data_IF_608806793092
#
_entry.id   IF_608806793092
#
_cell.length_a   1.000
_cell.length_b   1.000
_cell.length_c   1.000
_cell.angle_alpha   90.00
_cell.angle_beta   90.00
_cell.angle_gamma   90.00
#
_symmetry.space_group_name_H-M   'P 1'
#
loop_
_entity.id
_entity.type
_entity.pdbx_description
1 polymer ?
#
# COMPACT_ATOMS: atom_id res chain seq x y z
N UNK A 1 -3.68 42.53 72.62
CA UNK A 1 -3.48 41.35 71.42
C UNK A 1 -3.47 40.27 72.27
N UNK A 2 -4.71 39.86 71.60
CA UNK A 2 -5.10 38.31 70.96
C UNK A 2 -6.57 38.17 70.21
N UNK A 3 -6.85 36.84 69.73
CA UNK A 3 -6.22 35.96 69.38
C UNK A 3 -6.30 35.84 67.82
N UNK A 4 -5.70 35.45 66.58
CA UNK A 4 -5.67 34.72 65.84
C UNK A 4 -6.54 33.59 65.62
N UNK A 5 -7.96 33.23 65.22
CA UNK A 5 -8.64 32.13 64.73
C UNK A 5 -7.75 31.18 63.48
N UNK A 6 -7.39 30.17 63.67
CA UNK A 6 -7.15 28.89 62.59
C UNK A 6 -8.28 28.92 61.12
N UNK A 7 -8.22 29.62 60.11
CA UNK A 7 -8.57 29.66 59.15
C UNK A 7 -9.10 28.24 58.55
N UNK A 8 -10.05 27.86 57.98
CA UNK A 8 -10.67 26.58 57.67
C UNK A 8 -9.45 26.05 56.51
N UNK A 9 -9.29 25.13 56.29
CA UNK A 9 -8.30 24.40 54.89
C UNK A 9 -9.32 25.03 53.65
N UNK A 10 -8.96 25.43 52.87
CA UNK A 10 -9.30 25.44 51.30
C UNK A 10 -9.49 24.03 51.14
N UNK A 11 -10.79 24.11 49.63
CA UNK A 11 -11.34 22.71 49.07
C UNK A 11 -9.95 22.17 48.49
N UNK A 12 -9.92 21.17 48.68
CA UNK A 12 -8.79 20.10 47.79
C UNK A 12 -8.86 20.03 46.52
N UNK A 13 -7.70 20.78 45.73
CA UNK A 13 -7.82 20.95 44.64
C UNK A 13 -7.87 19.86 43.74
N UNK A 14 -8.78 19.43 43.31
CA UNK A 14 -9.11 18.45 42.41
C UNK A 14 -8.64 18.37 41.16
N UNK A 15 -7.14 18.01 41.01
CA UNK A 15 -6.11 18.08 39.85
C UNK A 15 -6.92 17.93 38.55
N UNK A 16 -6.11 18.17 37.61
CA UNK A 16 -6.39 18.33 35.74
C UNK A 16 -6.77 17.03 35.27
N UNK A 17 -6.47 16.27 36.12
CA UNK A 17 -5.96 14.57 35.91
C UNK A 17 -7.47 14.07 36.10
N UNK A 18 -7.77 14.55 37.03
CA UNK A 18 -9.35 13.91 36.86
C UNK A 18 -10.72 13.53 35.87
N UNK A 19 -9.44 14.51 34.76
CA UNK A 19 -10.45 14.46 33.95
C UNK A 19 -10.28 13.59 32.39
N UNK A 20 -9.22 12.23 32.90
CA UNK A 20 -9.01 11.22 32.02
C UNK A 20 -10.55 10.31 31.84
N UNK A 21 -11.15 10.04 30.83
CA UNK A 21 -11.71 9.88 30.61
C UNK A 21 -12.42 8.05 30.64
N UNK A 22 -13.38 8.00 32.08
CA UNK A 22 -13.42 6.38 32.13
C UNK A 22 -13.46 5.54 30.72
N UNK A 23 -12.55 4.66 31.16
CA UNK A 23 -12.85 3.61 30.16
C UNK A 23 -14.60 3.19 29.76
N UNK A 24 -14.87 2.78 28.86
CA UNK A 24 -15.69 1.82 28.56
C UNK A 24 -16.01 0.55 29.49
N UNK A 25 -16.25 0.93 30.78
CA UNK A 25 -17.22 0.04 31.53
C UNK A 25 -18.70 -0.61 31.15
N UNK A 26 -18.75 -1.54 30.10
CA UNK A 26 -20.11 -2.38 29.97
C UNK A 26 -20.89 -2.85 31.34
N UNK A 27 -21.21 -1.98 32.29
CA UNK A 27 -22.11 -2.37 33.34
C UNK A 27 -23.88 -2.24 33.02
N UNK A 28 -23.55 -3.14 31.72
CA UNK A 28 -24.89 -3.59 31.42
C UNK A 28 -24.92 -4.73 30.68
N UNK A 29 -26.27 -5.37 31.77
CA UNK A 29 -26.63 -6.74 31.27
C UNK A 29 -26.69 -6.99 29.43
N UNK A 30 -25.84 -8.19 29.36
CA UNK A 30 -26.32 -7.86 28.22
C UNK A 30 -27.61 -7.66 27.48
N UNK A 31 -27.65 -6.93 27.04
CA UNK A 31 -29.00 -6.99 25.99
C UNK A 31 -29.26 -7.51 24.72
N UNK A 32 -29.46 -8.71 24.87
CA UNK A 32 -29.38 -9.18 23.46
C UNK A 32 -29.94 -8.65 22.76
N UNK A 33 -29.53 -7.87 21.55
CA UNK A 33 -30.46 -7.45 20.56
C UNK A 33 -31.62 -7.83 20.30
N UNK A 34 -33.05 -6.53 20.42
CA UNK A 34 -33.84 -7.51 19.76
C UNK A 34 -33.98 -7.95 18.55
N UNK A 35 -34.20 -8.99 18.09
CA UNK A 35 -34.33 -9.90 17.10
C UNK A 35 -33.99 -8.98 15.60
N UNK A 36 -32.54 -8.11 14.71
CA UNK A 36 -32.96 -7.26 14.25
C UNK A 36 -32.67 -8.09 13.24
N UNK A 37 -34.04 -7.73 11.90
CA UNK A 37 -33.90 -8.45 10.85
C UNK A 37 -32.77 -8.69 10.08
N UNK A 38 -31.94 -9.72 9.24
CA UNK A 38 -30.98 -10.05 8.83
C UNK A 38 -30.86 -9.24 7.58
N UNK A 39 -31.59 -8.14 7.29
CA UNK A 39 -31.37 -7.58 5.74
C UNK A 39 -31.13 -6.26 6.59
N UNK A 40 -31.25 -5.69 7.90
CA UNK A 40 -30.61 -4.63 8.83
C UNK A 40 -29.42 -4.83 9.00
N UNK A 41 -28.73 -6.15 9.54
CA UNK A 41 -27.50 -6.14 9.96
C UNK A 41 -26.28 -6.45 8.91
N UNK A 42 -27.02 -6.69 7.31
CA UNK A 42 -26.36 -6.87 6.88
C UNK A 42 -26.31 -5.48 5.29
N UNK A 43 -27.38 -4.33 5.97
CA UNK A 43 -27.70 -3.48 5.58
C UNK A 43 -26.33 -2.38 5.95
N UNK A 44 -26.78 -2.59 7.67
CA UNK A 44 -25.02 -1.80 8.60
C UNK A 44 -23.90 -1.92 7.92
N UNK A 45 -23.15 -3.65 8.10
CA UNK A 45 -22.52 -3.82 7.43
C UNK A 45 -21.58 -3.73 6.10
N UNK A 46 -22.92 -3.58 5.32
CA UNK A 46 -22.09 -2.82 4.22
C UNK A 46 -22.16 -1.75 4.16
N UNK A 47 -22.93 -0.64 4.54
CA UNK A 47 -22.38 0.94 4.79
C UNK A 47 -21.32 1.05 5.45
N UNK A 48 -21.27 0.29 6.38
CA UNK A 48 -19.72 0.39 6.96
C UNK A 48 -18.35 0.01 6.25
N UNK A 49 -18.98 -1.19 5.40
CA UNK A 49 -17.26 -1.34 4.67
C UNK A 49 -17.29 -0.48 3.35
N UNK A 50 -18.36 0.01 3.12
CA UNK A 50 -18.25 1.46 2.39
C UNK A 50 -17.84 2.29 3.09
N UNK A 51 -18.12 2.53 4.36
CA UNK A 51 -17.19 3.96 4.92
C UNK A 51 -15.96 3.69 5.16
N UNK A 52 -15.64 2.43 5.41
CA UNK A 52 -14.28 2.24 5.57
C UNK A 52 -13.61 2.59 4.17
N UNK A 53 -13.57 1.71 3.26
CA UNK A 53 -13.31 1.44 1.60
C UNK A 53 -13.26 2.87 1.57
N UNK A 54 -14.38 4.14 1.96
CA UNK A 54 -14.18 5.46 1.19
C UNK A 54 -13.36 6.50 1.94
N UNK A 55 -13.07 5.86 3.56
CA UNK A 55 -12.33 6.50 4.32
C UNK A 55 -10.46 6.14 3.93
N UNK A 56 -10.18 5.07 3.72
CA UNK A 56 -9.52 4.86 3.30
C UNK A 56 -8.64 5.09 1.55
N UNK A 57 -9.88 5.04 0.82
CA UNK A 57 -9.44 5.48 -0.98
C UNK A 57 -9.42 7.25 -0.22
N UNK A 58 -9.68 8.04 0.33
CA UNK A 58 -9.76 9.32 1.05
C UNK A 58 -8.19 9.49 1.73
N UNK A 59 -7.58 8.15 2.26
CA UNK A 59 -5.95 8.43 2.74
C UNK A 59 -5.08 8.14 1.55
N UNK A 60 -5.74 7.46 0.73
CA UNK A 60 -4.90 6.84 -0.93
C UNK A 60 -4.28 8.20 -1.65
N UNK A 61 -5.95 8.82 -1.79
CA UNK A 61 -5.77 10.26 -2.51
C UNK A 61 -5.24 11.54 -1.76
N UNK A 62 -4.71 11.40 -0.61
CA UNK A 62 -4.09 12.29 0.13
C UNK A 62 -2.60 12.02 -0.07
N UNK A 63 -2.09 10.69 0.17
CA UNK A 63 -1.03 10.36 -0.03
C UNK A 63 -0.47 9.78 -2.03
N UNK A 64 -1.21 9.81 -2.39
CA UNK A 64 -1.31 10.08 -4.04
C UNK A 64 -1.11 11.34 -4.73
N UNK A 65 -1.51 12.30 -3.62
CA UNK A 65 -1.00 13.83 -3.83
C UNK A 65 0.28 14.20 -3.67
N UNK A 66 0.85 13.51 -2.27
CA UNK A 66 2.06 13.72 -1.71
C UNK A 66 2.98 12.53 -2.39
N UNK A 67 2.39 11.67 -3.02
CA UNK A 67 3.55 11.05 -3.76
C UNK A 67 3.56 11.39 -5.26
N UNK A 68 2.83 12.12 -5.75
CA UNK A 68 3.14 13.10 -7.45
C UNK A 68 4.14 14.06 -6.87
N UNK A 69 4.67 14.78 -5.99
CA UNK A 69 5.35 15.62 -6.06
C UNK A 69 6.98 15.17 -5.82
N UNK A 70 7.09 14.23 -5.30
CA UNK A 70 8.15 12.92 -5.68
C UNK A 70 8.46 12.38 -6.26
N UNK A 71 7.28 11.68 -6.89
CA UNK A 71 7.20 11.01 -8.39
C UNK A 71 7.92 11.81 -9.28
N UNK A 72 7.21 12.57 -9.65
CA UNK A 72 7.54 13.62 -10.76
C UNK A 72 8.93 13.66 -11.33
N UNK A 73 9.88 13.97 -10.08
CA UNK A 73 11.34 14.26 -10.44
C UNK A 73 12.14 12.47 -10.72
N UNK A 74 11.85 11.46 -9.97
CA UNK A 74 12.22 10.05 -10.28
C UNK A 74 11.03 9.50 -11.30
N UNK A 75 10.31 9.85 -12.14
CA UNK A 75 9.48 9.43 -13.00
C UNK A 75 10.03 10.53 -14.04
N UNK A 76 10.87 11.43 -14.02
CA UNK A 76 11.20 11.77 -15.36
C UNK A 76 12.60 11.37 -15.50
N UNK A 77 13.20 11.06 -14.75
CA UNK A 77 14.81 9.85 -15.15
C UNK A 77 14.66 8.75 -15.15
N UNK A 78 13.33 8.32 -14.85
CA UNK A 78 12.97 7.18 -14.99
C UNK A 78 12.63 6.79 -16.72
N UNK A 79 11.60 7.76 -17.01
CA UNK A 79 11.61 7.80 -18.46
C UNK A 79 12.70 8.20 -19.31
N UNK A 80 13.82 8.85 -19.11
CA UNK A 80 14.68 8.84 -19.64
C UNK A 80 15.77 7.56 -19.38
N UNK A 81 15.82 6.90 -18.82
CA UNK A 81 16.68 5.70 -18.88
C UNK A 81 15.80 4.72 -19.48
N UNK A 82 14.14 4.95 -19.25
CA UNK A 82 13.51 3.79 -20.37
C UNK A 82 13.80 4.00 -21.90
N UNK A 83 13.63 5.36 -22.23
CA UNK A 83 14.07 5.88 -23.84
C UNK A 83 15.52 5.22 -23.72
N UNK A 84 16.38 5.58 -23.18
CA UNK A 84 17.67 5.06 -23.22
C UNK A 84 17.79 3.42 -23.81
N UNK A 85 17.09 3.38 -22.85
CA UNK A 85 17.43 1.28 -22.35
C UNK A 85 16.77 0.79 -24.53
N UNK A 86 15.74 1.73 -24.77
CA UNK A 86 15.30 1.28 -25.78
C UNK A 86 15.95 1.54 -27.01
N UNK A 87 16.56 2.62 -26.86
CA UNK A 87 17.35 2.70 -27.97
C UNK A 87 18.59 2.13 -27.99
N UNK A 88 19.10 1.87 -26.90
CA UNK A 88 20.24 0.80 -26.72
C UNK A 88 19.97 -0.53 -27.27
N UNK A 89 18.85 -0.94 -27.41
CA UNK A 89 18.26 -2.27 -27.32
C UNK A 89 17.92 -2.44 -29.40
N UNK A 90 18.25 -0.93 -29.49
CA UNK A 90 17.49 -0.75 -31.21
C UNK A 90 19.18 -0.80 -31.54
N UNK A 91 20.01 -0.06 -31.21
CA UNK A 91 21.59 -0.38 -31.85
C UNK A 91 22.16 -1.64 -31.75
N UNK A 92 21.62 -2.07 -30.44
CA UNK A 92 21.97 -3.74 -30.44
C UNK A 92 21.22 -4.55 -30.95
N UNK A 93 19.89 -4.21 -31.69
CA UNK A 93 19.76 -5.44 -32.71
C UNK A 93 20.03 -5.05 -34.17
N UNK A 94 20.43 -3.67 -34.24
CA UNK A 94 21.07 -3.58 -35.81
C UNK A 94 22.73 -3.94 -35.51
N UNK A 95 23.28 -3.98 -34.20
CA UNK A 95 24.62 -4.64 -34.05
C UNK A 95 24.88 -5.79 -34.53
N UNK A 96 23.84 -6.14 -34.32
CA UNK A 96 23.93 -7.78 -34.14
C UNK A 96 23.03 -8.51 -35.36
N UNK A 97 22.55 -7.68 -36.11
CA UNK A 97 22.11 -7.97 -37.51
C UNK A 97 22.84 -7.71 -38.54
N UNK A 98 23.85 -6.60 -38.35
CA UNK A 98 24.71 -6.23 -39.08
C UNK A 98 26.08 -7.71 -38.87
N UNK A 99 26.05 -7.82 -37.90
CA UNK A 99 27.24 -9.29 -37.52
C UNK A 99 26.89 -10.65 -38.36
N UNK A 100 25.31 -11.10 -38.08
CA UNK A 100 24.75 -12.35 -38.77
C UNK A 100 24.27 -12.17 -40.11
N UNK A 101 24.45 -11.00 -40.45
CA UNK A 101 23.97 -11.04 -42.25
C UNK A 101 24.62 -11.69 -43.29
N UNK A 102 26.07 -11.68 -42.94
CA UNK A 102 27.31 -12.43 -43.65
C UNK A 102 26.93 -13.86 -43.84
N UNK A 103 26.28 -14.24 -42.36
CA UNK A 103 26.62 -15.82 -41.96
C UNK A 103 25.14 -16.44 -42.80
N UNK A 104 23.94 -15.90 -42.16
CA UNK A 104 22.64 -16.40 -42.55
C UNK A 104 21.71 -15.82 -43.48
N UNK A 105 22.12 -14.69 -44.11
CA UNK A 105 21.21 -13.86 -44.42
C UNK A 105 20.64 -12.70 -43.72
N UNK A 106 20.28 -11.92 -45.09
CA UNK A 106 19.76 -10.43 -43.65
C UNK A 106 18.22 -10.40 -43.12
N UNK A 107 17.19 -12.10 -43.62
CA UNK A 107 15.75 -11.84 -43.33
C UNK A 107 15.91 -13.09 -42.17
N UNK A 108 17.09 -14.24 -42.09
CA UNK A 108 17.07 -14.91 -40.91
C UNK A 108 17.75 -14.33 -39.70
N UNK A 109 18.56 -13.28 -39.96
CA UNK A 109 19.23 -12.86 -38.65
C UNK A 109 18.79 -11.98 -38.20
N UNK A 110 17.86 -11.41 -38.68
CA UNK A 110 16.67 -10.16 -37.91
C UNK A 110 15.74 -11.26 -37.17
N UNK A 111 15.31 -12.12 -37.59
CA UNK A 111 14.18 -13.58 -37.30
C UNK A 111 14.94 -14.46 -35.55
N UNK A 112 16.46 -14.46 -36.01
CA UNK A 112 17.63 -14.67 -34.54
C UNK A 112 17.21 -13.38 -33.75
N UNK A 113 17.98 -12.42 -34.27
CA UNK A 113 17.70 -11.38 -32.69
C UNK A 113 16.58 -10.79 -32.71
N UNK A 114 15.43 -10.63 -33.04
CA UNK A 114 14.17 -10.87 -32.67
C UNK A 114 13.44 -11.57 -31.50
N UNK A 115 13.78 -13.13 -32.04
CA UNK A 115 13.46 -14.40 -30.77
C UNK A 115 14.52 -14.44 -30.02
N UNK A 116 15.81 -13.85 -29.77
CA UNK A 116 16.75 -14.01 -28.25
C UNK A 116 16.08 -12.51 -27.36
N UNK A 117 16.09 -11.44 -28.14
CA UNK A 117 15.60 -10.26 -27.68
C UNK A 117 13.95 -10.41 -27.20
N UNK A 118 13.13 -11.22 -27.22
CA UNK A 118 11.66 -11.89 -26.92
C UNK A 118 12.34 -12.76 -25.73
N UNK A 119 13.27 -13.37 -25.79
CA UNK A 119 13.36 -14.44 -25.09
C UNK A 119 14.07 -13.71 -23.43
N UNK A 120 14.84 -12.56 -24.17
CA UNK A 120 15.53 -11.74 -22.85
C UNK A 120 14.11 -10.65 -21.88
N UNK A 121 13.54 -10.40 -23.27
CA UNK A 121 12.66 -9.63 -22.34
C UNK A 121 11.79 -10.53 -21.50
N UNK A 122 11.13 -11.62 -22.25
CA UNK A 122 10.19 -12.83 -21.23
C UNK A 122 10.84 -12.79 -20.24
N UNK A 123 12.58 -13.31 -20.21
CA UNK A 123 13.04 -13.71 -18.87
C UNK A 123 12.43 -12.54 -17.83
N UNK A 124 13.39 -11.12 -18.15
CA UNK A 124 13.61 -10.02 -17.50
C UNK A 124 12.06 -9.65 -16.92
N UNK A 125 10.75 -10.13 -17.88
CA UNK A 125 9.50 -9.93 -17.59
C UNK A 125 8.90 -10.51 -16.45
N UNK A 126 9.73 -12.18 -16.59
CA UNK A 126 9.39 -13.05 -15.65
C UNK A 126 10.15 -13.17 -13.86
N UNK A 127 11.13 -12.64 -13.87
CA UNK A 127 12.10 -12.16 -13.24
C UNK A 127 11.46 -11.21 -12.29
N UNK A 128 10.85 -9.88 -13.00
CA UNK A 128 10.21 -8.95 -12.31
C UNK A 128 9.16 -9.76 -11.76
N UNK A 129 8.12 -10.80 -12.09
CA UNK A 129 6.66 -10.60 -11.70
C UNK A 129 7.20 -11.28 -11.04
N UNK A 130 8.47 -12.41 -10.31
CA UNK A 130 8.58 -12.98 -9.68
C UNK A 130 9.00 -12.82 -7.64
N UNK A 131 9.67 -11.76 -8.16
CA UNK A 131 10.03 -10.36 -7.04
C UNK A 131 8.44 -9.72 -6.31
N UNK A 132 7.58 -9.39 -7.25
CA UNK A 132 6.68 -8.75 -7.09
C UNK A 132 5.53 -9.77 -6.78
N UNK A 133 5.57 -11.01 -7.25
CA UNK A 133 4.82 -11.72 -6.25
C UNK A 133 4.81 -12.54 -4.64
N UNK A 134 6.28 -12.53 -4.64
CA UNK A 134 6.52 -12.14 -3.33
C UNK A 134 6.32 -11.10 -2.21
N UNK A 135 6.38 -10.35 -3.16
CA UNK A 135 6.30 -9.08 -1.52
C UNK A 135 4.41 -9.04 -2.07
N UNK A 136 3.77 -9.50 -3.19
CA UNK A 136 2.38 -9.56 -2.67
C UNK A 136 1.49 -11.12 -1.95
N UNK A 137 2.72 -11.97 -1.98
CA UNK A 137 1.77 -13.17 -1.25
C UNK A 137 2.52 -12.51 0.22
N UNK A 138 3.94 -12.12 0.51
CA UNK A 138 3.60 -11.66 2.07
C UNK A 138 2.72 -10.75 2.25
N UNK A 139 2.29 -9.57 1.79
CA UNK A 139 1.11 -9.01 2.35
C UNK A 139 -0.13 -9.72 2.13
N UNK A 140 0.00 -10.49 1.28
CA UNK A 140 -1.57 -11.00 1.59
C UNK A 140 -1.62 -12.06 2.80
N UNK A 141 -0.56 -12.80 3.27
CA UNK A 141 -0.70 -13.32 3.94
C UNK A 141 -0.80 -12.68 5.61
N UNK A 142 -0.02 -11.63 5.51
CA UNK A 142 -0.09 -10.51 6.68
C UNK A 142 -1.96 -9.77 6.84
N UNK A 143 -2.08 -9.54 5.46
CA UNK A 143 -4.13 -9.36 5.31
C UNK A 143 -4.73 -10.60 6.06
N UNK A 144 -4.47 -11.52 5.24
CA UNK A 144 -5.27 -12.94 6.38
C UNK A 144 -5.13 -13.52 7.09
N UNK A 145 -4.46 -12.85 8.08
CA UNK A 145 -4.41 -12.82 9.52
C UNK A 145 -4.24 -14.45 10.10
N UNK A 146 -3.68 -15.09 8.93
CA UNK A 146 -3.18 -16.42 9.34
C UNK A 146 -1.62 -16.42 10.47
N UNK A 147 -2.58 -15.55 11.19
CA UNK A 147 -1.10 -15.97 13.07
C UNK A 147 -1.90 -17.59 13.18
N UNK A 148 -0.79 -18.14 13.06
CA UNK A 148 -0.73 -19.58 13.18
C UNK A 148 -1.00 -19.26 15.17
N UNK A 149 -2.32 -20.16 15.25
CA UNK A 149 -2.39 -20.81 16.55
C UNK A 149 -2.25 -21.55 16.72
N UNK A 150 -0.37 -21.64 17.38
CA UNK A 150 0.40 -22.43 18.27
C UNK A 150 0.39 -22.49 19.45
#
# INVERSE_FOLDING_TARGET
MPSVQPEPPAPADRGPLDRVSHGYAPDGRPVTPPPVPLDKIVGDVVDHVQATVKAEMALLEARGELALHGVTWTATWGAVAATALGVALLALAFGAILALSPQVGPLLATLIVVAVLVAIAAFAGWRAQRSYADIRTAFRRDLTGERGDD
#
